data_IF_989866886661
#
_entry.id   IF_989866886661
#
_cell.length_a   1.000
_cell.length_b   1.000
_cell.length_c   1.000
_cell.angle_alpha   90.00
_cell.angle_beta   90.00
_cell.angle_gamma   90.00
#
_symmetry.space_group_name_H-M   'P 1'
#
loop_
_entity.id
_entity.type
_entity.pdbx_description
1 polymer ?
#
# COMPACT_ATOMS: atom_id res chain seq x y z
N UNK A 1 -69.64 21.79 -22.61
CA UNK A 1 -71.26 20.73 -23.27
C UNK A 1 -70.54 19.87 -23.76
N UNK A 2 -71.25 18.30 -23.60
CA UNK A 2 -70.87 17.15 -24.23
C UNK A 2 -69.14 16.51 -23.44
N UNK A 3 -69.13 14.87 -23.23
CA UNK A 3 -70.59 14.12 -22.35
C UNK A 3 -70.15 12.94 -22.04
N UNK A 4 -69.79 12.43 -20.80
CA UNK A 4 -69.77 11.16 -20.40
C UNK A 4 -70.13 9.97 -21.18
N UNK A 5 -69.13 8.69 -21.63
CA UNK A 5 -69.28 7.46 -21.97
C UNK A 5 -68.67 6.91 -20.88
N UNK A 6 -69.84 6.06 -19.69
CA UNK A 6 -69.32 4.98 -18.83
C UNK A 6 -69.32 3.68 -19.68
N UNK A 7 -67.93 2.93 -19.03
CA UNK A 7 -68.46 1.45 -19.51
C UNK A 7 -67.87 0.53 -18.24
N UNK A 8 -68.10 0.01 -18.50
CA UNK A 8 -69.13 -1.37 -17.33
C UNK A 8 -68.04 -2.46 -17.09
N UNK A 9 -68.02 -2.18 -15.68
CA UNK A 9 -67.83 -3.37 -14.74
C UNK A 9 -68.05 -4.67 -15.23
N UNK A 10 -66.84 -5.95 -15.34
CA UNK A 10 -67.48 -6.84 -15.68
C UNK A 10 -66.65 -8.00 -14.48
N UNK A 11 -67.60 -8.90 -13.87
CA UNK A 11 -67.53 -9.51 -12.72
C UNK A 11 -66.50 -10.51 -13.30
N UNK A 12 -65.20 -10.82 -12.48
CA UNK A 12 -64.52 -11.68 -12.41
C UNK A 12 -64.81 -12.71 -11.39
N UNK A 13 -65.45 -13.96 -11.24
CA UNK A 13 -65.68 -15.06 -10.26
C UNK A 13 -64.21 -15.54 -9.72
N UNK A 14 -63.55 -15.95 -8.72
CA UNK A 14 -62.85 -16.55 -8.24
C UNK A 14 -62.72 -18.26 -8.38
N UNK A 15 -61.72 -18.55 -8.59
CA UNK A 15 -60.98 -19.68 -9.28
C UNK A 15 -60.70 -20.19 -8.11
N UNK A 16 -61.33 -21.50 -8.11
CA UNK A 16 -60.57 -22.37 -6.55
C UNK A 16 -59.37 -22.59 -6.57
N UNK A 17 -58.96 -23.21 -5.10
CA UNK A 17 -57.46 -23.43 -5.51
C UNK A 17 -56.90 -25.06 -5.67
N UNK A 18 -55.82 -24.98 -6.81
CA UNK A 18 -55.59 -26.18 -7.02
C UNK A 18 -54.99 -26.96 -5.81
N UNK A 19 -55.08 -28.13 -5.53
CA UNK A 19 -54.66 -28.82 -4.68
C UNK A 19 -53.37 -29.38 -5.33
N UNK A 20 -52.45 -28.63 -4.58
CA UNK A 20 -50.75 -29.57 -5.06
C UNK A 20 -50.68 -30.80 -4.04
N UNK A 21 -50.63 -32.17 -5.15
CA UNK A 21 -50.38 -33.44 -4.28
C UNK A 21 -48.90 -33.28 -3.64
N UNK A 22 -48.96 -33.82 -2.87
CA UNK A 22 -47.88 -33.97 -1.82
C UNK A 22 -46.65 -34.83 -2.74
N UNK A 23 -47.26 -36.08 -3.16
CA UNK A 23 -46.72 -37.08 -3.78
C UNK A 23 -46.10 -36.77 -5.08
N UNK A 24 -46.14 -35.78 -6.19
CA UNK A 24 -45.41 -34.98 -6.98
C UNK A 24 -44.14 -34.37 -6.80
N UNK A 25 -43.92 -34.24 -5.46
CA UNK A 25 -42.51 -33.70 -4.96
C UNK A 25 -41.40 -34.41 -4.97
N UNK A 26 -41.66 -35.80 -4.78
CA UNK A 26 -40.59 -36.51 -4.80
C UNK A 26 -39.83 -37.13 -5.85
N UNK A 27 -40.35 -37.36 -7.16
CA UNK A 27 -40.27 -38.30 -8.40
C UNK A 27 -39.44 -36.98 -8.96
N UNK A 28 -39.43 -35.64 -8.86
CA UNK A 28 -38.11 -34.84 -9.26
C UNK A 28 -36.75 -34.30 -8.74
N UNK A 29 -36.68 -34.79 -7.92
CA UNK A 29 -35.61 -34.38 -6.98
C UNK A 29 -34.11 -35.34 -6.85
N UNK A 30 -33.68 -35.88 -7.83
CA UNK A 30 -32.79 -36.38 -8.47
C UNK A 30 -31.98 -35.70 -9.67
N UNK A 31 -32.52 -34.18 -9.45
CA UNK A 31 -31.71 -33.24 -10.55
C UNK A 31 -30.16 -33.50 -9.67
N UNK A 32 -29.25 -33.98 -10.06
CA UNK A 32 -27.80 -33.89 -9.73
C UNK A 32 -27.55 -32.57 -9.98
N UNK A 33 -27.21 -31.70 -8.86
CA UNK A 33 -26.44 -30.77 -8.55
C UNK A 33 -25.25 -31.27 -8.73
N UNK A 34 -24.60 -30.86 -9.85
CA UNK A 34 -23.15 -31.00 -10.21
C UNK A 34 -22.69 -29.57 -9.24
N UNK A 35 -22.27 -30.07 -8.45
CA UNK A 35 -21.28 -29.67 -7.32
C UNK A 35 -19.85 -28.80 -8.68
N UNK A 36 -20.12 -28.00 -9.53
CA UNK A 36 -19.03 -27.78 -9.93
C UNK A 36 -17.98 -27.10 -8.79
N UNK A 37 -17.41 -28.18 -8.10
CA UNK A 37 -16.21 -28.06 -7.14
C UNK A 37 -15.26 -26.91 -7.95
N UNK A 38 -15.56 -25.65 -8.02
CA UNK A 38 -14.68 -24.79 -8.71
C UNK A 38 -13.76 -24.95 -7.79
N UNK A 39 -12.60 -25.48 -8.35
CA UNK A 39 -11.21 -25.80 -7.64
C UNK A 39 -10.98 -24.40 -7.40
N UNK A 40 -10.83 -24.12 -6.28
CA UNK A 40 -10.08 -22.45 -6.08
C UNK A 40 -9.58 -22.20 -6.43
N UNK A 41 -9.22 -21.11 -7.61
CA UNK A 41 -8.66 -21.05 -8.06
C UNK A 41 -6.81 -20.84 -7.56
N UNK A 42 -6.20 -21.56 -7.96
CA UNK A 42 -5.22 -21.45 -6.96
C UNK A 42 -4.62 -19.91 -7.82
N UNK A 43 -4.44 -18.57 -7.20
CA UNK A 43 -3.79 -17.40 -7.88
C UNK A 43 -2.92 -18.07 -8.65
N UNK A 44 -2.76 -18.26 -9.71
CA UNK A 44 -1.48 -18.71 -10.63
C UNK A 44 -0.50 -17.43 -9.88
N UNK A 45 0.76 -18.11 -9.24
CA UNK A 45 1.36 -17.96 -9.14
C UNK A 45 2.27 -18.44 -9.85
N UNK A 46 1.88 -17.36 -10.93
CA UNK A 46 3.05 -17.25 -12.44
C UNK A 46 4.16 -16.89 -12.19
N UNK A 47 5.17 -17.87 -11.88
CA UNK A 47 6.42 -17.13 -12.17
C UNK A 47 6.67 -16.37 -12.83
N UNK A 48 7.29 -14.97 -12.53
CA UNK A 48 7.99 -13.86 -13.13
C UNK A 48 8.08 -13.96 -15.01
N UNK A 49 6.59 -14.02 -15.16
CA UNK A 49 6.80 -14.41 -16.99
C UNK A 49 8.12 -14.11 -17.91
N UNK A 50 8.12 -15.52 -18.63
CA UNK A 50 9.13 -14.83 -19.31
C UNK A 50 10.63 -15.05 -19.51
N UNK A 51 11.09 -15.11 -17.60
CA UNK A 51 12.78 -15.40 -17.63
C UNK A 51 13.05 -16.50 -17.56
N UNK A 52 13.78 -17.25 -18.47
CA UNK A 52 14.15 -17.98 -19.31
C UNK A 52 15.27 -19.05 -18.48
N UNK A 53 15.37 -18.70 -17.07
CA UNK A 53 15.84 -19.79 -16.13
C UNK A 53 16.04 -19.12 -14.69
N UNK A 54 14.63 -20.49 -14.26
CA UNK A 54 14.88 -20.14 -12.80
C UNK A 54 15.75 -21.24 -11.61
N UNK A 55 16.94 -20.42 -11.59
CA UNK A 55 17.96 -20.64 -10.97
C UNK A 55 17.85 -19.86 -9.91
N UNK A 56 18.26 -20.84 -8.81
CA UNK A 56 18.92 -20.79 -7.57
C UNK A 56 20.56 -20.29 -7.45
N UNK A 57 20.93 -19.45 -6.26
CA UNK A 57 20.18 -18.58 -5.89
C UNK A 57 19.50 -17.51 -6.94
N UNK A 58 18.32 -16.75 -6.59
CA UNK A 58 17.67 -15.60 -7.75
C UNK A 58 19.01 -14.60 -8.48
N UNK A 59 19.63 -14.33 -9.46
CA UNK A 59 20.09 -13.40 -9.64
C UNK A 59 19.93 -11.97 -9.47
N UNK A 60 18.40 -11.57 -9.60
CA UNK A 60 17.86 -10.85 -9.63
C UNK A 60 18.14 -9.82 -7.89
N UNK A 61 18.66 -11.01 -6.84
CA UNK A 61 18.83 -10.40 -5.76
C UNK A 61 19.96 -10.36 -6.01
N UNK A 62 20.86 -9.11 -5.77
CA UNK A 62 22.16 -8.64 -6.35
C UNK A 62 23.25 -8.19 -5.12
N UNK A 63 23.87 -9.16 -4.56
CA UNK A 63 24.90 -8.35 -3.77
C UNK A 63 26.32 -7.67 -4.09
N UNK A 64 25.89 -6.29 -3.87
CA UNK A 64 27.06 -5.40 -4.26
C UNK A 64 28.01 -5.32 -3.15
N UNK A 65 27.69 -5.69 -2.14
CA UNK A 65 29.12 -5.81 -0.72
C UNK A 65 28.92 -7.05 -0.07
N UNK A 66 30.29 -7.42 0.58
CA UNK A 66 30.04 -8.45 1.50
C UNK A 66 28.79 -8.21 2.77
N UNK A 67 28.96 -7.26 2.92
CA UNK A 67 27.75 -6.81 4.04
C UNK A 67 26.26 -7.18 3.80
N UNK A 68 26.21 -7.19 2.65
CA UNK A 68 24.83 -7.77 2.10
C UNK A 68 24.80 -8.85 2.11
N UNK A 69 24.28 -9.80 2.96
CA UNK A 69 24.16 -11.15 3.72
C UNK A 69 22.45 -11.57 3.67
N UNK A 70 21.85 -11.19 3.18
CA UNK A 70 20.43 -11.28 3.19
C UNK A 70 19.76 -11.69 2.09
N UNK A 71 20.17 -12.33 0.89
CA UNK A 71 20.28 -13.08 0.21
C UNK A 71 19.78 -14.52 0.50
N UNK A 72 18.71 -15.01 0.49
CA UNK A 72 18.54 -16.45 0.59
C UNK A 72 18.50 -17.48 -0.92
N UNK A 73 19.58 -18.14 -0.42
CA UNK A 73 19.91 -19.43 -1.74
C UNK A 73 19.05 -19.98 -2.65
N UNK A 74 17.75 -20.34 -1.65
CA UNK A 74 16.98 -21.19 -2.53
C UNK A 74 15.84 -20.51 -2.24
N UNK A 75 15.21 -18.88 -2.08
CA UNK A 75 14.63 -18.40 -2.76
C UNK A 75 14.38 -17.78 -3.61
N UNK A 76 12.82 -17.56 -4.97
CA UNK A 76 13.09 -16.18 -5.72
C UNK A 76 12.26 -15.25 -5.66
N UNK A 77 12.17 -14.47 -5.91
CA UNK A 77 11.37 -13.19 -6.44
C UNK A 77 10.07 -13.61 -7.04
N UNK A 78 8.88 -13.33 -6.62
CA UNK A 78 7.26 -14.03 -6.92
C UNK A 78 6.99 -13.06 -7.24
N UNK A 79 6.12 -13.24 -8.19
CA UNK A 79 4.74 -11.95 -8.56
C UNK A 79 3.60 -12.64 -7.78
N UNK A 80 3.04 -12.07 -6.63
CA UNK A 80 2.20 -12.73 -6.31
C UNK A 80 0.41 -11.83 -6.57
N UNK A 81 0.47 -11.01 -7.50
CA UNK A 81 -0.53 -10.28 -7.54
C UNK A 81 -0.13 -9.65 -8.62
N UNK A 82 -1.27 -9.40 -9.84
CA UNK A 82 -1.36 -8.33 -10.59
C UNK A 82 -2.24 -8.22 -11.69
N UNK A 83 -2.36 -6.96 -12.40
CA UNK A 83 -3.98 -6.56 -12.93
C UNK A 83 -3.95 -5.10 -11.70
N UNK A 84 -3.31 -4.35 -11.15
CA UNK A 84 -3.48 -2.97 -11.13
C UNK A 84 -3.09 -1.89 -12.13
N UNK A 85 -3.50 -0.89 -11.54
CA UNK A 85 -2.68 0.46 -12.51
C UNK A 85 -1.48 1.40 -11.70
N UNK A 86 -1.61 1.03 -10.57
CA UNK A 86 -0.66 1.88 -9.57
C UNK A 86 -1.10 1.45 -8.15
N UNK A 87 -0.11 -0.08 -8.31
CA UNK A 87 -0.09 -0.56 -6.69
C UNK A 87 0.91 0.28 -5.68
N UNK A 88 0.64 0.43 -4.90
CA UNK A 88 0.93 1.65 -4.05
C UNK A 88 0.92 1.07 -2.31
N UNK A 89 1.74 1.91 -1.46
CA UNK A 89 1.00 1.50 0.05
C UNK A 89 0.65 0.18 0.70
N UNK A 90 1.64 -0.77 0.30
CA UNK A 90 1.69 -1.80 1.13
C UNK A 90 2.10 -2.17 2.66
N UNK A 91 1.39 -2.96 3.24
CA UNK A 91 1.45 -2.95 4.85
C UNK A 91 0.50 -4.48 4.82
N UNK A 92 1.50 -5.65 5.64
CA UNK A 92 0.99 -6.34 6.30
C UNK A 92 0.54 -6.78 7.37
N UNK A 93 -0.27 -7.53 7.73
CA UNK A 93 -1.35 -7.86 8.74
C UNK A 93 -1.04 -9.21 9.46
N UNK A 94 0.20 -9.02 10.23
CA UNK A 94 0.88 -10.54 10.88
C UNK A 94 -0.48 -11.39 11.12
N UNK A 95 -1.46 -11.15 12.23
CA UNK A 95 -2.06 -11.68 12.93
C UNK A 95 -3.45 -12.25 12.07
N UNK A 96 -3.52 -11.01 10.94
CA UNK A 96 -4.22 -12.14 10.05
C UNK A 96 -3.83 -12.81 8.95
N UNK A 97 -2.89 -12.58 8.63
CA UNK A 97 -1.98 -13.27 7.29
C UNK A 97 -2.21 -12.80 6.12
N UNK A 98 -2.17 -11.36 6.16
CA UNK A 98 -2.62 -10.88 4.90
C UNK A 98 -1.77 -9.36 4.61
N UNK A 99 -1.25 -9.24 3.30
CA UNK A 99 -1.40 -7.86 2.83
C UNK A 99 -2.41 -7.09 2.47
N UNK A 100 -2.10 -5.72 2.41
CA UNK A 100 -3.23 -4.68 2.11
C UNK A 100 -2.01 -3.82 1.34
N UNK A 101 -2.22 -3.15 0.11
CA UNK A 101 -1.88 -2.20 -0.86
C UNK A 101 -3.31 -1.53 -1.45
N UNK A 102 -2.83 -0.36 -2.04
CA UNK A 102 -3.96 1.14 -2.64
C UNK A 102 -3.45 0.33 -3.80
N UNK A 103 -4.05 0.28 -5.08
CA UNK A 103 -4.52 0.79 -6.43
C UNK A 103 -4.98 1.89 -6.44
N UNK A 104 -4.36 2.58 -6.89
CA UNK A 104 -4.83 4.27 -6.46
C UNK A 104 -5.60 4.50 -7.36
N UNK A 105 -5.30 4.60 -8.54
CA UNK A 105 -6.36 4.91 -9.87
C UNK A 105 -7.69 4.19 -9.99
N UNK A 106 -7.74 3.00 -9.49
CA UNK A 106 -9.03 2.41 -9.61
C UNK A 106 -9.64 2.81 -8.33
N UNK A 107 -9.29 3.55 -7.69
CA UNK A 107 -9.95 3.99 -6.37
C UNK A 107 -10.00 3.12 -5.47
N UNK A 108 -9.35 1.68 -4.46
CA UNK A 108 -9.41 0.70 -4.03
C UNK A 108 -7.96 -0.02 -3.01
N UNK A 109 -8.25 -0.47 -2.13
CA UNK A 109 -7.57 -1.07 -1.50
C UNK A 109 -7.97 -2.36 -1.41
N UNK A 110 -6.26 -3.18 -2.00
CA UNK A 110 -6.58 -4.56 -2.69
C UNK A 110 -5.85 -5.57 -0.96
N UNK A 111 -6.63 -6.64 -0.91
CA UNK A 111 -5.64 -7.62 -0.18
C UNK A 111 -5.48 -9.05 -0.71
N UNK A 112 -4.37 -9.51 -0.02
CA UNK A 112 -3.92 -10.77 -0.68
C UNK A 112 -3.58 -11.65 0.28
N UNK A 113 -4.38 -12.34 0.80
CA UNK A 113 -4.42 -13.80 2.40
C UNK A 113 -3.14 -14.82 1.84
N UNK A 114 -2.40 -14.58 2.85
CA UNK A 114 -1.18 -15.77 2.41
C UNK A 114 -1.53 -17.02 2.76
N UNK A 115 -2.45 -17.15 3.58
CA UNK A 115 -2.33 -19.36 3.30
C UNK A 115 -3.31 -19.58 1.69
N UNK A 116 -3.97 -18.74 0.93
CA UNK A 116 -4.55 -19.51 0.03
C UNK A 116 -4.14 -18.66 -1.35
N UNK A 117 -3.53 -17.78 -1.56
CA UNK A 117 -3.02 -17.17 -2.31
C UNK A 117 -4.02 -15.90 -3.20
N UNK A 118 -5.36 -15.44 -2.61
CA UNK A 118 -6.40 -15.01 -2.96
C UNK A 118 -6.30 -13.69 -2.65
N UNK A 119 -6.64 -13.00 -4.14
CA UNK A 119 -6.86 -11.12 -3.95
C UNK A 119 -7.80 -10.99 -4.23
N UNK A 120 -8.68 -10.14 -3.01
CA UNK A 120 -9.40 -9.23 -3.45
C UNK A 120 -9.34 -7.86 -2.87
N UNK A 121 -11.17 -7.23 -3.92
CA UNK A 121 -11.11 -6.08 -2.82
C UNK A 121 -10.84 -5.69 -1.25
N UNK A 122 -10.16 -5.07 -0.85
CA UNK A 122 -10.52 -4.93 0.87
C UNK A 122 -11.53 -3.65 1.23
N UNK A 123 -10.82 -2.67 0.38
CA UNK A 123 -12.32 -1.24 0.27
C UNK A 123 -12.49 -1.10 -1.34
N UNK A 124 -13.48 -0.64 -1.74
CA UNK A 124 -13.91 -0.18 -2.32
C UNK A 124 -13.77 1.69 -1.95
N UNK A 125 -13.86 2.51 -3.10
CA UNK A 125 -13.98 4.08 -3.10
C UNK A 125 -13.02 4.09 -1.97
N UNK A 126 -11.70 4.00 -2.14
CA UNK A 126 -10.67 4.18 -0.90
C UNK A 126 -10.48 6.18 -1.20
N UNK A 127 -11.13 6.64 -1.59
CA UNK A 127 -10.53 8.62 -1.69
C UNK A 127 -9.59 8.60 -2.13
N UNK A 128 -8.70 7.67 -3.39
CA UNK A 128 -7.82 7.32 -4.16
C UNK A 128 -6.57 7.31 -3.08
N UNK A 129 -7.07 6.37 -2.02
CA UNK A 129 -6.02 5.84 -1.04
C UNK A 129 -4.16 5.65 -1.95
N UNK A 130 -3.57 6.50 -0.81
CA UNK A 130 -2.02 5.86 -1.03
C UNK A 130 -1.51 4.89 -0.19
N UNK A 131 -0.40 5.57 0.90
CA UNK A 131 0.50 4.87 2.02
C UNK A 131 -0.52 4.76 2.94
N UNK A 132 -0.09 3.11 3.15
CA UNK A 132 -0.98 2.40 4.21
C UNK A 132 0.19 2.04 4.94
N UNK A 133 -0.49 2.28 6.57
CA UNK A 133 0.31 1.32 7.69
C UNK A 133 -0.65 1.18 8.91
N UNK A 134 -0.34 0.37 9.91
CA UNK A 134 -1.18 0.02 11.25
C UNK A 134 -0.39 0.78 12.56
N UNK A 135 -1.30 1.29 13.48
CA UNK A 135 -1.05 1.62 14.29
C UNK A 135 -1.01 0.14 15.72
N UNK A 136 -0.58 0.82 16.66
CA UNK A 136 0.29 -0.10 17.95
C UNK A 136 -1.10 -1.36 18.64
N UNK A 137 -2.49 -0.79 18.09
CA UNK A 137 -3.34 -1.66 18.47
C UNK A 137 -4.08 -2.61 16.92
N UNK A 138 -3.06 -2.55 16.08
CA UNK A 138 -3.58 -3.10 14.74
C UNK A 138 -4.24 -2.52 13.70
N UNK A 139 -5.04 -1.38 13.86
CA UNK A 139 -5.88 -0.71 12.88
C UNK A 139 -5.04 -0.27 11.68
N UNK A 140 -5.60 -0.20 10.80
CA UNK A 140 -5.43 0.62 9.41
C UNK A 140 -5.29 1.96 9.58
N UNK A 141 -4.27 2.45 9.42
CA UNK A 141 -4.06 4.15 9.01
C UNK A 141 -3.93 4.03 7.35
N UNK A 142 -4.54 5.09 7.21
CA UNK A 142 -4.46 5.37 5.56
C UNK A 142 -4.49 6.95 5.36
N UNK A 143 -3.50 7.05 4.22
CA UNK A 143 -3.20 8.02 3.51
C UNK A 143 -4.37 8.33 2.31
N UNK A 144 -5.50 9.38 2.79
CA UNK A 144 -6.47 9.31 1.42
C UNK A 144 -6.01 11.00 0.44
N UNK A 145 -5.85 10.93 -1.06
CA UNK A 145 -5.11 11.70 -1.39
C UNK A 145 -7.02 12.47 -1.90
N UNK A 146 -7.65 12.32 -2.17
CA UNK A 146 -8.88 12.93 -2.94
C UNK A 146 -9.82 13.62 -1.92
N UNK A 147 -9.12 12.74 -0.60
CA UNK A 147 -10.53 13.66 0.11
C UNK A 147 -9.13 14.26 1.21
N UNK A 148 -7.91 14.13 0.71
CA UNK A 148 -6.56 15.51 1.50
C UNK A 148 -6.91 15.06 3.00
N UNK A 149 -6.81 14.07 3.73
CA UNK A 149 -6.81 13.32 5.04
C UNK A 149 -6.37 12.26 5.53
N UNK A 150 -5.70 11.97 7.24
CA UNK A 150 -5.12 10.48 7.38
C UNK A 150 -6.48 10.06 8.33
N UNK A 151 -7.27 8.97 7.55
CA UNK A 151 -7.86 8.11 8.43
C UNK A 151 -7.35 6.65 9.15
N UNK A 152 -8.47 6.34 10.09
CA UNK A 152 -8.04 5.00 10.91
C UNK A 152 -9.35 4.16 10.07
N UNK A 153 -9.50 2.92 9.95
CA UNK A 153 -10.09 1.78 10.38
C UNK A 153 -10.47 1.33 11.20
N UNK A 154 -11.30 1.79 12.34
CA UNK A 154 -11.54 0.49 13.27
C UNK A 154 -11.32 -0.84 13.35
N UNK A 155 -11.64 -1.77 14.25
CA UNK A 155 -11.53 -3.02 14.30
C UNK A 155 -13.15 -3.65 14.02
N UNK A 156 -14.21 -2.52 14.01
CA UNK A 156 -15.79 -2.70 13.33
C UNK A 156 -15.61 -2.11 12.09
N UNK A 157 -14.93 -1.93 11.36
CA UNK A 157 -14.67 -1.14 10.06
C UNK A 157 -15.45 -0.22 9.90
N UNK A 158 -15.40 1.09 11.14
CA UNK A 158 -16.39 1.96 10.63
C UNK A 158 -14.31 3.27 10.58
N UNK A 159 -14.58 3.79 9.73
CA UNK A 159 -13.23 4.78 9.29
C UNK A 159 -13.42 6.14 10.19
N UNK A 160 -13.17 6.48 11.24
CA UNK A 160 -12.53 7.54 11.82
C UNK A 160 -11.40 8.59 11.23
N UNK A 161 -11.37 9.59 10.52
CA UNK A 161 -11.11 10.68 10.06
C UNK A 161 -10.00 11.53 11.19
N UNK A 162 -8.83 10.95 10.85
CA UNK A 162 -7.82 11.26 12.16
C UNK A 162 -7.33 12.72 12.30
N UNK A 163 -6.90 13.57 10.90
CA UNK A 163 -7.29 14.74 10.33
C UNK A 163 -7.24 14.73 9.09
N UNK A 164 -7.76 15.99 9.07
CA UNK A 164 -8.23 16.39 7.35
C UNK A 164 -7.81 18.06 7.04
N UNK A 165 -6.98 18.72 8.26
CA UNK A 165 -6.91 20.23 8.14
C UNK A 165 -5.74 20.26 9.17
N UNK A 166 -4.69 21.18 8.72
CA UNK A 166 -3.69 21.94 9.56
C UNK A 166 -4.15 23.57 9.46
N UNK A 167 -4.23 24.12 11.03
CA UNK A 167 -4.50 25.83 11.01
C UNK A 167 -5.25 26.41 10.11
N UNK A 168 -6.56 25.09 9.89
CA UNK A 168 -7.76 25.62 9.43
C UNK A 168 -8.04 25.14 7.31
N UNK A 169 -6.76 24.80 7.39
CA UNK A 169 -6.46 24.76 5.19
C UNK A 169 -6.14 22.96 5.25
N UNK A 170 -6.61 22.80 4.39
CA UNK A 170 -6.98 21.72 3.97
C UNK A 170 -4.98 21.01 3.91
N UNK A 171 -4.51 19.89 4.16
CA UNK A 171 -3.67 18.79 3.48
C UNK A 171 -3.72 18.93 1.90
N UNK A 172 -1.94 18.96 1.47
CA UNK A 172 -1.93 18.76 -0.06
C UNK A 172 -2.68 17.49 -0.70
N UNK A 173 -1.65 16.51 -0.25
CA UNK A 173 -2.79 15.21 -0.42
C UNK A 173 -1.48 14.04 0.62
N UNK A 174 -2.04 13.50 1.73
CA UNK A 174 -1.26 12.70 2.43
C UNK A 174 -0.77 11.38 1.64
N UNK A 175 0.74 11.11 1.57
CA UNK A 175 0.92 10.51 1.20
C UNK A 175 1.59 9.00 1.79
N UNK A 176 2.48 9.13 2.84
CA UNK A 176 2.74 7.82 3.03
C UNK A 176 2.52 8.17 4.51
N UNK A 177 3.05 7.63 5.55
CA UNK A 177 2.76 7.17 7.11
C UNK A 177 2.98 6.38 7.76
N UNK A 178 3.87 6.38 8.93
CA UNK A 178 4.50 5.61 9.71
C UNK A 178 4.18 5.76 11.34
N UNK A 179 4.28 5.02 12.35
CA UNK A 179 3.84 4.68 13.64
C UNK A 179 4.99 4.72 14.51
N UNK A 180 5.34 5.43 15.39
CA UNK A 180 6.21 5.24 16.59
C UNK A 180 5.22 4.42 17.69
N UNK A 181 6.85 4.10 18.53
CA UNK A 181 6.59 3.21 19.55
C UNK A 181 4.81 3.57 20.76
N UNK A 182 4.91 5.55 20.53
CA UNK A 182 4.15 6.48 21.17
C UNK A 182 2.82 6.51 20.38
N UNK A 183 2.81 5.58 19.44
CA UNK A 183 1.62 5.78 18.56
C UNK A 183 1.18 7.01 17.79
N UNK A 184 2.04 7.73 17.59
CA UNK A 184 1.94 8.75 16.75
C UNK A 184 2.45 8.48 15.43
N UNK A 185 1.73 9.18 14.62
CA UNK A 185 1.89 9.08 13.09
C UNK A 185 2.08 9.96 13.24
N UNK A 186 3.65 9.51 12.11
CA UNK A 186 4.08 10.68 10.96
C UNK A 186 3.86 10.30 10.00
N UNK A 187 3.52 11.76 8.92
CA UNK A 187 3.18 10.76 7.33
C UNK A 187 3.62 12.25 6.66
N UNK A 188 3.83 12.42 5.59
CA UNK A 188 3.86 13.14 4.34
C UNK A 188 2.90 13.55 3.79
N UNK A 189 3.44 14.87 2.92
CA UNK A 189 2.28 15.76 2.53
C UNK A 189 2.66 16.25 1.12
N UNK A 190 3.23 15.59 0.13
CA UNK A 190 4.28 16.13 -1.14
C UNK A 190 3.07 16.40 -2.48
N UNK A 191 1.66 16.64 -2.61
CA UNK A 191 0.47 16.81 -3.16
C UNK A 191 0.38 16.14 -4.65
N UNK A 192 0.95 14.95 -4.58
CA UNK A 192 0.70 13.96 -6.31
C UNK A 192 -0.85 13.67 -6.01
N UNK A 193 -1.22 13.59 -5.34
CA UNK A 193 -2.74 13.31 -5.46
C UNK A 193 -3.84 14.38 -5.97
N UNK A 194 -3.49 15.69 -5.60
CA UNK A 194 -4.10 17.11 -6.17
C UNK A 194 -3.66 17.50 -7.26
N UNK A 195 -2.24 16.70 -7.99
CA UNK A 195 -1.93 17.41 -9.39
C UNK A 195 -2.29 16.97 -10.63
N UNK A 196 -3.22 16.05 -10.59
CA UNK A 196 -3.90 15.76 -11.97
C UNK A 196 -5.20 14.73 -11.26
N UNK A 197 -5.83 14.04 -12.55
CA UNK A 197 -6.71 13.18 -12.45
C UNK A 197 -6.39 11.87 -12.42
N UNK A 198 -5.48 11.30 -12.26
CA UNK A 198 -4.78 10.08 -12.12
C UNK A 198 -5.12 9.08 -10.84
N UNK A 199 -4.26 10.07 -10.09
CA UNK A 199 -4.58 9.67 -8.42
C UNK A 199 -5.41 10.25 -7.29
N UNK A 200 -5.98 10.99 -8.14
CA UNK A 200 -6.48 11.99 -7.00
C UNK A 200 -7.59 13.05 -8.37
N UNK A 201 -7.78 14.15 -7.42
CA UNK A 201 -8.73 15.00 -8.82
C UNK A 201 -7.51 16.33 -8.13
N UNK A 202 -7.37 17.14 -9.38
CA UNK A 202 -6.62 18.70 -9.15
C UNK A 202 -7.64 19.50 -8.10
N UNK A 203 -6.57 20.16 -7.76
CA UNK A 203 -7.02 20.74 -6.38
C UNK A 203 -5.74 21.85 -6.06
N UNK A 204 -5.66 23.20 -5.59
CA UNK A 204 -4.93 24.16 -5.20
C UNK A 204 -4.01 23.46 -3.84
N UNK A 205 -2.67 23.43 -3.89
CA UNK A 205 -1.96 23.49 -2.57
C UNK A 205 -2.29 24.54 -1.71
N UNK A 206 -2.53 24.13 -0.73
CA UNK A 206 -2.94 25.18 0.35
C UNK A 206 -1.69 25.58 1.36
N UNK A 207 -0.85 24.75 0.96
CA UNK A 207 0.69 25.25 2.13
C UNK A 207 1.91 24.40 1.09
N UNK A 208 3.03 24.56 1.98
CA UNK A 208 4.02 24.00 1.77
C UNK A 208 3.92 22.43 1.56
N UNK A 209 4.66 21.89 1.00
CA UNK A 209 5.50 20.27 1.04
C UNK A 209 5.51 20.15 2.95
N UNK A 210 5.42 19.26 3.45
CA UNK A 210 5.95 19.14 4.68
C UNK A 210 5.69 17.30 5.21
N UNK A 211 6.29 17.79 6.53
CA UNK A 211 6.13 16.14 7.07
C UNK A 211 5.57 16.82 8.72
N UNK A 212 4.36 15.88 8.91
CA UNK A 212 3.82 16.03 10.05
C UNK A 212 3.91 14.62 11.23
N UNK A 213 3.50 15.09 12.36
CA UNK A 213 3.51 14.22 13.15
C UNK A 213 2.03 14.16 13.96
N UNK A 214 1.50 13.33 14.01
CA UNK A 214 -0.29 13.79 14.53
C UNK A 214 -0.13 13.01 15.97
N UNK A 215 -0.48 13.50 16.92
CA UNK A 215 -0.92 12.65 17.91
C UNK A 215 -2.53 12.11 18.11
N UNK A 216 -2.49 10.68 17.79
CA UNK A 216 -4.03 10.64 17.33
C UNK A 216 -5.28 10.04 18.08
N UNK A 217 -4.86 10.93 19.46
CA UNK A 217 -5.36 10.95 21.26
C UNK A 217 -5.80 12.09 21.11
N UNK A 218 -5.13 13.33 20.75
CA UNK A 218 -5.26 14.79 21.08
C UNK A 218 -6.06 15.18 19.92
N UNK A 219 -5.69 14.29 18.54
CA UNK A 219 -5.97 15.18 17.05
C UNK A 219 -5.41 16.37 16.87
N UNK A 220 -4.31 16.33 18.03
CA UNK A 220 -3.20 17.27 17.59
C UNK A 220 -1.73 17.36 16.49
N UNK A 221 -1.50 17.49 15.46
CA UNK A 221 -0.36 18.20 14.59
C UNK A 221 0.50 18.72 14.98
N UNK A 222 1.80 18.78 14.44
CA UNK A 222 2.58 19.23 14.48
C UNK A 222 3.49 19.42 13.30
N UNK A 223 4.30 20.48 12.76
CA UNK A 223 5.49 20.49 11.55
C UNK A 223 6.42 19.71 11.95
N UNK A 224 7.01 18.43 11.82
CA UNK A 224 8.29 18.30 11.99
C UNK A 224 9.35 18.09 11.10
N UNK A 225 9.09 18.40 9.80
CA UNK A 225 10.39 18.87 8.60
C UNK A 225 9.23 19.58 7.25
N UNK A 226 10.14 20.73 7.04
CA UNK A 226 10.26 21.71 5.97
C UNK A 226 11.44 21.76 4.96
N UNK A 227 11.30 22.31 4.05
CA UNK A 227 12.31 22.37 3.18
C UNK A 227 12.75 20.95 2.49
N UNK A 228 11.42 20.11 2.52
CA UNK A 228 11.74 18.76 1.63
C UNK A 228 11.03 19.09 0.35
N UNK A 229 11.88 19.38 -1.15
CA UNK A 229 10.62 19.41 -2.27
C UNK A 229 8.91 18.98 -2.47
N UNK A 230 9.65 17.32 -2.01
CA UNK A 230 8.15 16.47 -2.37
C UNK A 230 8.68 15.06 -1.37
N UNK A 231 8.02 15.90 -0.16
CA UNK A 231 8.57 14.23 0.98
C UNK A 231 7.37 13.31 0.63
N UNK A 232 7.97 12.29 0.53
CA UNK A 232 7.56 10.82 -0.43
C UNK A 232 7.33 9.90 1.16
N UNK A 233 8.16 8.64 0.84
CA UNK A 233 8.03 7.48 1.52
C UNK A 233 9.19 7.98 2.66
N UNK A 234 8.41 7.09 4.33
CA UNK A 234 9.47 7.55 5.22
C UNK A 234 9.52 6.35 6.25
N UNK A 235 10.44 6.36 6.75
CA UNK A 235 11.00 5.38 7.90
C UNK A 235 11.53 5.68 9.16
N UNK A 236 11.12 5.03 9.83
CA UNK A 236 12.90 5.37 11.25
C UNK A 236 13.28 4.30 11.43
N UNK A 237 14.95 4.39 11.77
CA UNK A 237 15.62 3.11 12.44
C UNK A 237 15.04 2.62 13.57
N UNK A 238 15.46 1.37 13.59
CA UNK A 238 15.11 0.41 14.66
C UNK A 238 14.58 1.11 15.69
N UNK A 239 15.57 1.88 16.44
CA UNK A 239 15.84 2.12 18.01
C UNK A 239 14.98 3.69 18.05
N UNK A 240 14.00 4.02 17.01
CA UNK A 240 13.45 5.31 16.52
C UNK A 240 14.41 6.60 16.64
N UNK A 241 15.56 6.69 16.62
CA UNK A 241 16.72 7.87 16.97
C UNK A 241 16.90 8.12 15.76
N UNK A 242 16.58 8.03 14.42
CA UNK A 242 16.08 8.41 13.45
C UNK A 242 15.34 8.28 12.12
N UNK A 243 14.98 9.62 11.69
CA UNK A 243 13.90 9.49 10.65
C UNK A 243 14.53 9.70 9.05
N UNK A 244 14.13 8.69 7.99
CA UNK A 244 14.31 8.82 6.71
C UNK A 244 13.56 8.97 6.25
N UNK A 245 13.45 10.17 4.90
CA UNK A 245 12.32 11.17 4.06
C UNK A 245 13.23 10.96 2.82
N UNK A 246 12.56 9.82 1.44
CA UNK A 246 12.33 10.34 0.34
C UNK A 246 12.05 11.57 -0.33
N UNK A 247 13.10 12.28 -0.64
CA UNK A 247 12.33 13.58 -1.67
C UNK A 247 12.61 13.38 -2.76
N UNK A 248 11.44 13.13 -3.57
CA UNK A 248 11.20 12.78 -4.98
C UNK A 248 11.30 14.56 -5.59
N UNK A 249 11.29 15.14 -5.25
CA UNK A 249 11.40 16.74 -6.19
C UNK A 249 11.67 16.79 -7.24
N UNK A 250 12.72 15.78 -7.73
CA UNK A 250 13.24 15.57 -9.28
C UNK A 250 11.74 15.43 -9.98
N UNK A 251 10.50 15.49 -9.62
CA UNK A 251 9.40 15.41 -10.55
C UNK A 251 8.80 16.57 -10.75
N UNK A 252 9.72 18.03 -10.19
CA UNK A 252 9.02 18.98 -10.35
C UNK A 252 10.25 19.84 -10.89
N UNK A 253 11.56 19.52 -11.01
CA UNK A 253 12.94 20.06 -11.08
C UNK A 253 13.46 19.73 -9.82
N UNK A 254 13.40 19.46 -8.64
CA UNK A 254 13.89 19.25 -7.52
C UNK A 254 14.65 18.41 -7.16
N UNK A 255 15.13 18.05 -6.29
CA UNK A 255 15.86 16.73 -5.99
C UNK A 255 15.72 15.27 -5.55
N UNK A 256 16.42 14.51 -6.07
CA UNK A 256 16.25 13.07 -5.20
C UNK A 256 17.04 12.49 -4.97
N UNK A 257 16.70 12.66 -3.95
CA UNK A 257 17.67 12.15 -2.55
C UNK A 257 16.93 11.46 -1.53
N UNK A 258 17.58 10.78 -0.37
CA UNK A 258 16.97 10.79 1.01
C UNK A 258 17.27 11.31 1.68
N UNK A 259 16.57 12.54 2.74
CA UNK A 259 17.18 12.80 4.24
C UNK A 259 17.53 12.15 5.11
N UNK A 260 18.03 12.36 5.98
CA UNK A 260 18.16 11.64 7.71
C UNK A 260 18.00 12.70 8.45
N UNK A 261 17.41 12.63 9.42
CA UNK A 261 17.26 13.72 10.66
C UNK A 261 17.52 12.43 11.95
N UNK A 262 18.00 13.37 13.04
CA UNK A 262 18.06 12.61 14.17
C UNK A 262 16.53 12.97 15.00
N UNK A 263 16.13 12.26 15.89
CA UNK A 263 14.99 12.55 16.54
C UNK A 263 14.54 12.87 17.82
N UNK A 264 14.58 13.91 18.16
CA UNK A 264 14.60 14.41 19.99
C UNK A 264 12.86 14.91 20.26
N UNK A 265 12.53 13.88 20.86
CA UNK A 265 11.16 12.91 21.11
C UNK A 265 10.16 13.43 19.80
N UNK A 266 9.89 14.81 19.85
CA UNK A 266 8.85 15.31 18.80
C UNK A 266 9.36 15.97 17.80
N UNK A 267 10.22 16.16 17.51
CA UNK A 267 11.53 17.17 17.17
C UNK A 267 12.55 15.97 16.32
N UNK A 268 12.52 16.86 14.80
CA UNK A 268 14.17 16.29 14.38
C UNK A 268 15.09 17.47 14.33
N UNK A 269 16.13 17.12 14.38
CA UNK A 269 17.01 17.94 13.96
C UNK A 269 18.13 17.47 12.77
N UNK A 270 19.06 18.20 12.64
CA UNK A 270 20.82 17.56 12.30
C UNK A 270 20.36 17.24 11.34
N UNK A 271 19.20 17.66 9.90
CA UNK A 271 18.74 17.32 8.39
C UNK A 271 20.01 17.25 7.36
N UNK A 272 20.11 16.07 7.28
CA UNK A 272 21.22 15.94 5.97
C UNK A 272 20.77 14.87 5.15
N UNK A 273 21.37 14.83 4.10
CA UNK A 273 21.68 13.61 2.90
C UNK A 273 21.75 12.68 3.43
N UNK A 274 21.26 11.56 3.27
CA UNK A 274 21.69 10.20 3.71
C UNK A 274 22.04 9.35 2.13
N UNK A 275 21.22 9.83 1.21
CA UNK A 275 21.78 8.46 0.11
C UNK A 275 21.33 9.80 -1.31
N UNK A 276 22.07 10.01 -2.11
CA UNK A 276 21.56 10.75 -3.52
C UNK A 276 22.06 9.98 -5.07
N UNK A 277 22.10 11.15 -5.91
CA UNK A 277 22.39 10.35 -7.16
C UNK A 277 21.68 9.08 -7.84
N UNK A 278 20.30 9.54 -7.73
CA UNK A 278 18.99 8.83 -8.53
C UNK A 278 19.30 9.08 -9.28
N UNK A 279 19.19 10.35 -9.99
CA UNK A 279 18.82 11.18 -11.19
C UNK A 279 19.24 9.97 -12.50
N UNK A 280 17.95 10.08 -13.36
CA UNK A 280 16.89 10.54 -14.05
C UNK A 280 16.26 9.59 -12.89
N UNK A 281 16.20 8.67 -12.47
CA UNK A 281 15.37 7.93 -11.42
C UNK A 281 15.12 8.80 -10.26
N UNK A 282 14.72 7.98 -9.00
CA UNK A 282 14.25 8.20 -8.20
C UNK A 282 13.84 7.30 -7.04
N UNK A 283 13.93 7.79 -5.68
CA UNK A 283 13.47 6.62 -4.68
C UNK A 283 12.00 7.02 -4.19
N UNK A 284 11.09 6.02 -3.82
CA UNK A 284 9.69 6.36 -3.23
C UNK A 284 9.39 5.71 -1.88
N UNK A 285 8.60 4.40 -1.73
CA UNK A 285 8.58 3.99 -0.51
C UNK A 285 10.12 3.61 0.67
N UNK A 286 9.98 3.38 1.29
CA UNK A 286 11.29 3.43 2.59
C UNK A 286 10.59 2.12 3.45
N UNK A 287 11.52 1.55 4.05
CA UNK A 287 11.73 0.92 5.29
C UNK A 287 12.53 0.36 5.50
N UNK A 288 13.07 -0.22 7.18
CA UNK A 288 14.33 -0.55 7.73
C UNK A 288 13.85 -1.55 8.13
N UNK A 289 15.12 -2.73 7.92
CA UNK A 289 15.42 -4.12 8.90
C UNK A 289 15.74 -4.12 10.28
N UNK A 290 15.99 -4.65 11.32
CA UNK A 290 16.49 -5.26 12.02
C UNK A 290 18.01 -4.84 12.31
N UNK A 291 18.44 -5.07 11.57
CA UNK A 291 19.83 -4.16 11.45
C UNK A 291 20.49 -2.80 11.48
N UNK A 292 19.43 -2.04 10.83
CA UNK A 292 19.21 -1.03 10.70
C UNK A 292 19.44 -0.35 9.41
N UNK A 293 19.67 -1.56 8.21
CA UNK A 293 19.74 -0.96 7.07
C UNK A 293 18.32 0.05 6.06
N UNK A 294 18.65 0.41 5.32
CA UNK A 294 17.03 1.32 4.66
C UNK A 294 17.36 0.34 3.56
N UNK A 295 15.71 0.06 2.94
CA UNK A 295 15.71 -0.34 2.10
C UNK A 295 14.98 0.70 1.30
N UNK A 296 14.82 1.03 0.14
CA UNK A 296 14.18 1.92 -0.80
C UNK A 296 14.01 1.47 -1.81
N UNK A 297 12.15 1.77 -2.18
CA UNK A 297 12.00 1.31 -3.70
C UNK A 297 12.79 2.42 -4.99
N UNK A 298 12.78 1.72 -6.29
CA UNK A 298 13.41 2.39 -6.84
C UNK A 298 12.33 2.74 -8.67
N UNK A 299 13.23 3.48 -9.37
CA UNK A 299 12.41 3.59 -10.80
C UNK A 299 12.12 4.93 -11.41
N UNK A 300 11.67 4.71 -12.23
CA UNK A 300 11.49 5.82 -13.06
C UNK A 300 12.78 6.24 -13.91
N UNK A 301 13.60 5.47 -14.13
CA UNK A 301 15.02 5.56 -14.97
C UNK A 301 15.22 4.25 -15.89
N UNK A 302 16.50 3.52 -15.74
CA UNK A 302 16.70 2.91 -16.63
C UNK A 302 15.82 1.39 -16.59
N UNK A 303 15.08 0.37 -16.70
CA UNK A 303 14.74 -0.92 -16.28
C UNK A 303 15.86 -1.11 -15.42
N UNK A 304 16.83 -1.66 -15.59
CA UNK A 304 17.88 -2.26 -14.83
C UNK A 304 18.07 -1.85 -13.66
N UNK A 305 17.64 -0.46 -13.40
CA UNK A 305 17.76 -0.03 -11.83
C UNK A 305 16.14 0.21 -11.14
N UNK A 306 15.21 -0.81 -11.25
CA UNK A 306 13.73 -0.72 -11.22
C UNK A 306 13.98 -1.73 -10.04
N UNK A 307 13.41 -1.31 -8.96
CA UNK A 307 13.25 -2.36 -7.85
C UNK A 307 13.46 -1.71 -6.43
N UNK A 308 14.46 -2.53 -5.80
CA UNK A 308 15.16 -2.35 -4.13
C UNK A 308 16.26 -2.19 -4.35
N UNK A 309 16.61 -0.88 -3.60
CA UNK A 309 18.01 -0.56 -3.35
C UNK A 309 18.16 -1.19 -1.41
N UNK A 310 19.51 -1.72 -1.26
CA UNK A 310 19.77 -1.83 0.13
C UNK A 310 21.34 -0.89 0.66
N UNK A 311 20.65 0.29 1.40
CA UNK A 311 21.78 0.40 2.18
C UNK A 311 22.19 0.72 3.21
N UNK A 312 23.40 0.52 3.75
CA UNK A 312 23.78 0.65 5.68
C UNK A 312 23.38 1.84 5.78
N UNK A 313 23.40 2.22 7.51
CA UNK A 313 22.51 2.59 8.15
C UNK A 313 23.94 4.26 8.33
N UNK A 314 24.97 3.46 7.26
CA UNK A 314 25.71 4.46 7.18
C UNK A 314 25.85 5.49 5.95
N UNK A 315 24.64 5.06 4.71
CA UNK A 315 24.06 5.35 3.51
C UNK A 315 25.21 5.05 2.36
N UNK A 316 25.88 3.33 2.58
CA UNK A 316 26.61 2.42 1.67
C UNK A 316 25.77 1.68 0.79
N UNK A 317 25.44 1.60 0.03
CA UNK A 317 24.79 0.91 -1.04
C UNK A 317 25.41 -0.43 -0.81
N UNK A 318 24.99 -1.48 -0.89
CA UNK A 318 24.95 -2.83 -0.34
C UNK A 318 24.42 -4.09 -0.97
N UNK A 319 23.51 -4.13 -1.58
CA UNK A 319 22.39 -4.92 -2.47
C UNK A 319 21.34 -4.51 -2.83
N UNK A 320 20.87 -4.87 -4.26
CA UNK A 320 19.70 -4.85 -5.17
C UNK A 320 19.00 -5.78 -5.09
N UNK A 321 17.44 -5.79 -5.31
CA UNK A 321 16.32 -6.76 -5.73
C UNK A 321 15.78 -5.64 -7.03
N UNK A 322 16.13 -6.41 -8.10
CA UNK A 322 15.90 -5.91 -9.32
C UNK A 322 14.49 -6.77 -9.87
N UNK A 323 13.62 -5.54 -10.08
CA UNK A 323 12.00 -5.84 -10.65
C UNK A 323 11.99 -5.38 -12.14
N UNK A 324 10.88 -6.12 -12.81
CA UNK A 324 10.34 -5.70 -13.95
C UNK A 324 10.01 -4.82 -14.20
N UNK A 325 9.45 -4.12 -12.79
CA UNK A 325 8.75 -2.25 -13.53
C UNK A 325 9.20 -1.93 -12.25
N UNK A 326 8.89 -0.71 -12.62
CA UNK A 326 9.35 0.60 -11.30
C UNK A 326 8.46 -0.11 -10.13
N UNK A 327 9.54 0.07 -9.11
CA UNK A 327 8.96 -0.20 -7.55
C UNK A 327 8.55 1.02 -6.84
N UNK A 328 7.30 1.43 -6.38
CA UNK A 328 6.91 2.42 -5.72
C UNK A 328 7.13 1.86 -4.56
N UNK A 329 6.50 1.12 -3.39
CA UNK A 329 6.73 1.07 -2.40
C UNK A 329 7.34 -0.30 -1.53
N UNK A 330 7.62 -0.57 -0.47
CA UNK A 330 7.73 -1.86 -0.20
C UNK A 330 7.39 -1.96 1.64
N UNK A 331 7.00 -3.02 1.81
CA UNK A 331 7.12 -3.48 3.74
C UNK A 331 7.78 -4.90 3.79
N UNK A 332 7.87 -5.60 5.14
CA UNK A 332 8.62 -6.34 5.67
C UNK A 332 6.85 -7.03 5.89
N UNK A 333 6.56 -8.28 5.92
CA UNK A 333 5.44 -9.18 6.11
C UNK A 333 5.80 -10.58 6.58
N UNK A 334 4.87 -11.67 6.55
CA UNK A 334 4.77 -12.67 6.91
C UNK A 334 5.09 -13.11 8.21
N UNK A 335 4.94 -14.30 9.10
CA UNK A 335 5.29 -14.46 9.71
C UNK A 335 6.38 -14.84 10.97
N UNK A 336 7.20 -14.60 10.00
CA UNK A 336 8.58 -13.98 10.63
C UNK A 336 9.14 -12.48 10.44
N UNK A 337 8.55 -11.93 9.58
CA UNK A 337 8.47 -10.90 9.14
C UNK A 337 10.06 -10.55 8.58
N UNK A 338 10.29 -11.76 7.41
CA UNK A 338 12.11 -11.75 6.57
C UNK A 338 10.81 -11.61 5.02
N UNK A 339 9.62 -11.50 4.96
CA UNK A 339 9.27 -11.61 3.41
C UNK A 339 8.90 -10.06 3.04
N UNK A 340 9.89 -9.60 1.87
CA UNK A 340 10.06 -8.00 1.97
C UNK A 340 8.80 -8.69 0.56
N UNK A 341 7.87 -7.88 0.65
CA UNK A 341 6.68 -7.42 -0.02
C UNK A 341 6.83 -5.88 -0.90
N UNK A 342 6.65 -5.84 -2.47
CA UNK A 342 7.09 -4.60 -3.15
C UNK A 342 5.73 -4.69 -4.24
N UNK A 343 5.41 -3.53 -4.32
CA UNK A 343 4.58 -2.97 -5.21
C UNK A 343 5.31 -2.65 -6.20
N UNK A 344 4.91 -2.92 -7.37
CA UNK A 344 5.29 -2.72 -8.62
C UNK A 344 4.61 -1.72 -9.39
N UNK A 345 4.37 -1.06 -10.66
CA UNK A 345 3.51 -0.60 -11.43
C UNK A 345 2.36 -0.87 -11.34
N UNK A 346 2.21 -2.64 -11.83
CA UNK A 346 1.01 -3.18 -12.20
C UNK A 346 0.71 -4.28 -11.69
N UNK A 347 1.94 -4.95 -10.70
CA UNK A 347 1.98 -5.99 -9.96
C UNK A 347 2.31 -5.93 -8.55
N UNK A 348 2.01 -6.74 -7.99
CA UNK A 348 2.84 -7.06 -6.40
C UNK A 348 3.74 -8.09 -6.43
N UNK A 349 4.62 -7.99 -5.94
CA UNK A 349 6.13 -8.93 -5.33
C UNK A 349 6.59 -9.22 -4.33
N UNK A 350 6.76 -10.55 -4.10
CA UNK A 350 7.63 -11.10 -2.60
C UNK A 350 8.72 -11.61 -2.77
N UNK A 351 9.88 -11.19 -1.81
CA UNK A 351 10.91 -12.25 -1.59
C UNK A 351 11.42 -12.21 -0.40
N UNK A 352 11.68 -13.80 0.17
CA UNK A 352 12.35 -14.31 1.88
C UNK A 352 13.49 -13.48 1.29
N UNK A 353 13.86 -12.84 2.42
CA UNK A 353 15.12 -12.34 2.67
C UNK A 353 16.13 -13.03 3.95
N UNK A 354 17.44 -12.91 4.59
CA UNK A 354 17.71 -13.37 5.68
C UNK A 354 18.04 -12.31 6.65
N UNK A 355 17.01 -11.41 6.68
CA UNK A 355 16.55 -9.83 7.81
C UNK A 355 15.24 -9.94 8.47
N UNK A 356 15.03 -9.34 9.05
CA UNK A 356 12.93 -8.94 9.52
C UNK A 356 13.27 -7.72 9.21
N UNK A 357 11.88 -7.05 8.95
CA UNK A 357 11.61 -5.99 9.10
C UNK A 357 11.58 -5.14 10.19
N UNK A 358 12.25 -4.04 11.02
CA UNK A 358 12.52 -3.20 11.93
C UNK A 358 10.78 -3.18 12.27
N UNK A 359 10.54 -3.45 13.91
CA UNK A 359 9.55 -3.17 14.66
C UNK A 359 9.06 -1.63 14.33
N UNK A 360 7.99 -2.36 13.57
CA UNK A 360 6.95 -1.09 13.25
C UNK A 360 5.26 -1.75 13.65
N UNK A 361 4.41 -1.43 13.65
CA UNK A 361 3.37 -2.35 14.22
C UNK A 361 2.77 -3.70 13.52
#
# INVERSE_FOLDING_TARGET
MQKRSSETVSDLTPSAPIALDRRAFLATGLAAAAVVAAKPAMADTLPLGDLPNWRYPDARVEALDKRFKYKVGNAAIERIATGFRWAEGPVYFRDGGYLLWSDIPNNRIMRWLEDDGRVTVFRANSNYSNGNTRDREGRLITCEHDSRRVTRTEHDGTITVLIDKFEGKQFNAPNDAVVTNDNAIWFTDPGYGIAGHYEGHPAKEEMPTRVYRLDPKSGKATIVAEGIDRPNGLAFSPDEKRLYVADTGLTHGGRSNIRVFDVNGEKLTNDRVFAENFAPGFTDGIRTDIDGNVWCSMGWADPKDDGVRCYTSGGDLIGKVHLPETCSNLCFGGKKRNRLFMTGSTSVYAVYVETQGALLP
#
